data_IF_348957769586
#
_entry.id   IF_348957769586
#
_cell.length_a   1.000
_cell.length_b   1.000
_cell.length_c   1.000
_cell.angle_alpha   90.00
_cell.angle_beta   90.00
_cell.angle_gamma   90.00
#
_symmetry.space_group_name_H-M   'P 1'
#
loop_
_entity.id
_entity.type
_entity.pdbx_description
1 polymer ?
#
# COMPACT_ATOMS: atom_id res chain seq x y z
N UNK A 1 -23.78 12.02 -29.71
CA UNK A 1 -24.28 11.67 -28.57
C UNK A 1 -23.71 12.20 -27.28
N UNK A 2 -24.35 12.26 -26.38
CA UNK A 2 -23.92 13.27 -25.32
C UNK A 2 -23.05 12.47 -24.16
N UNK A 3 -22.01 13.28 -23.68
CA UNK A 3 -20.62 12.53 -23.21
C UNK A 3 -21.56 12.31 -21.49
N UNK A 4 -20.98 11.35 -20.97
CA UNK A 4 -21.46 10.87 -19.73
C UNK A 4 -20.40 10.43 -19.11
N UNK A 5 -20.03 10.79 -17.56
CA UNK A 5 -19.52 10.30 -16.73
C UNK A 5 -19.77 9.84 -15.22
N UNK A 6 -19.13 8.66 -14.87
CA UNK A 6 -20.09 8.35 -13.59
C UNK A 6 -18.54 8.46 -12.49
N UNK A 7 -19.37 9.20 -11.84
CA UNK A 7 -18.57 9.73 -10.27
C UNK A 7 -18.85 8.45 -9.58
N UNK A 8 -18.21 7.90 -9.35
CA UNK A 8 -18.19 6.15 -8.06
C UNK A 8 -17.47 6.89 -7.07
N UNK A 9 -18.26 7.04 -5.60
CA UNK A 9 -17.64 6.94 -4.13
C UNK A 9 -17.07 5.48 -4.42
N UNK A 10 -16.81 5.27 -2.82
CA UNK A 10 -16.19 4.18 -2.42
C UNK A 10 -17.68 3.25 -1.51
N UNK A 11 -18.73 4.12 -1.91
CA UNK A 11 -19.81 3.34 -1.34
C UNK A 11 -20.02 1.84 -2.19
N UNK A 12 -20.08 1.71 -3.14
CA UNK A 12 -19.93 0.37 -3.86
C UNK A 12 -19.69 -0.77 -3.42
N UNK A 13 -17.98 -0.77 -3.25
CA UNK A 13 -17.16 -1.44 -2.71
C UNK A 13 -17.40 -1.85 -0.76
N UNK A 14 -18.88 -1.03 -0.71
CA UNK A 14 -19.11 -1.52 0.97
C UNK A 14 -20.36 -2.43 0.75
N UNK A 15 -20.77 -2.24 -0.43
CA UNK A 15 -22.07 -3.43 -0.48
C UNK A 15 -21.58 -4.57 -0.94
N UNK A 16 -22.46 -5.80 -0.22
CA UNK A 16 -22.17 -7.08 -0.76
C UNK A 16 -21.97 -7.25 -2.55
N UNK A 17 -22.91 -6.83 -3.30
CA UNK A 17 -23.43 -6.75 -4.78
C UNK A 17 -22.45 -5.20 -5.34
N UNK A 18 -21.12 -5.17 -4.59
CA UNK A 18 -20.79 -3.60 -5.25
C UNK A 18 -20.19 -3.78 -6.80
N UNK A 19 -19.61 -5.14 -6.91
CA UNK A 19 -19.01 -5.46 -8.12
C UNK A 19 -20.31 -5.52 -9.20
N UNK A 20 -21.48 -6.01 -8.88
CA UNK A 20 -22.82 -5.86 -9.75
C UNK A 20 -23.57 -4.59 -9.88
N UNK A 21 -23.09 -3.77 -9.42
CA UNK A 21 -23.19 -2.34 -9.32
C UNK A 21 -22.28 -1.34 -10.14
N UNK A 22 -21.27 -1.70 -9.88
CA UNK A 22 -20.38 -1.45 -10.73
C UNK A 22 -20.47 -1.81 -12.45
N UNK A 23 -20.09 -2.93 -12.02
CA UNK A 23 -20.47 -3.97 -13.64
C UNK A 23 -21.63 -3.24 -14.48
N UNK A 24 -22.69 -3.33 -13.69
CA UNK A 24 -23.95 -2.18 -14.48
C UNK A 24 -23.15 -1.12 -15.28
N UNK A 25 -22.68 -0.37 -14.42
CA UNK A 25 -22.32 1.51 -14.67
C UNK A 25 -21.17 1.59 -15.65
N UNK A 26 -20.37 0.52 -16.14
CA UNK A 26 -19.31 0.26 -17.00
C UNK A 26 -19.75 -0.58 -18.19
N UNK A 27 -21.27 -1.35 -17.79
CA UNK A 27 -21.64 -1.67 -18.90
C UNK A 27 -22.70 -0.53 -19.99
N UNK A 28 -23.47 0.32 -18.93
CA UNK A 28 -24.03 1.87 -19.86
C UNK A 28 -23.05 2.51 -20.48
N UNK A 29 -21.58 2.76 -19.88
CA UNK A 29 -20.47 3.51 -20.29
C UNK A 29 -20.38 2.87 -21.89
N UNK A 30 -19.83 1.23 -21.56
CA UNK A 30 -19.49 0.59 -22.88
C UNK A 30 -20.79 0.91 -23.75
N UNK A 31 -22.26 0.84 -23.72
CA UNK A 31 -23.36 0.46 -24.94
C UNK A 31 -23.70 1.79 -25.58
N UNK A 32 -23.07 2.87 -24.86
CA UNK A 32 -23.38 4.47 -25.07
C UNK A 32 -21.73 4.82 -25.75
N UNK A 33 -20.45 4.34 -25.42
CA UNK A 33 -19.52 4.60 -26.27
C UNK A 33 -19.20 5.83 -25.23
N UNK A 34 -19.15 5.82 -23.73
CA UNK A 34 -18.57 6.92 -22.90
C UNK A 34 -17.49 6.39 -21.78
N UNK A 35 -15.94 5.72 -22.64
CA UNK A 35 -15.06 5.52 -21.99
C UNK A 35 -13.89 6.63 -23.47
N UNK A 36 -12.41 6.56 -22.21
CA UNK A 36 -11.89 7.09 -23.32
C UNK A 36 -11.40 8.89 -23.72
N UNK A 37 -13.08 9.14 -23.76
CA UNK A 37 -12.54 10.59 -24.12
C UNK A 37 -13.35 11.49 -23.12
N UNK A 38 -12.75 12.74 -23.11
CA UNK A 38 -12.71 13.97 -22.41
C UNK A 38 -14.13 13.70 -21.82
N UNK A 39 -14.42 14.14 -20.43
CA UNK A 39 -15.50 14.25 -19.84
C UNK A 39 -16.57 13.20 -19.89
N UNK A 40 -15.87 12.01 -19.96
CA UNK A 40 -16.78 10.36 -20.20
C UNK A 40 -15.66 9.36 -19.01
N UNK A 41 -16.38 8.47 -18.92
CA UNK A 41 -15.80 7.21 -18.33
C UNK A 41 -16.34 6.72 -16.60
N UNK A 42 -15.76 5.84 -15.86
CA UNK A 42 -16.18 5.61 -14.11
C UNK A 42 -14.99 6.48 -14.18
N UNK A 43 -14.85 7.17 -12.67
CA UNK A 43 -14.12 7.40 -11.78
C UNK A 43 -14.13 6.87 -10.33
N UNK A 44 -12.69 5.96 -10.52
CA UNK A 44 -12.60 5.47 -9.08
C UNK A 44 -11.08 5.73 -8.49
N UNK A 45 -10.53 5.35 -7.57
CA UNK A 45 -9.46 5.90 -6.65
C UNK A 45 -8.23 5.14 -7.08
N UNK A 46 -7.18 5.47 -7.78
CA UNK A 46 -6.01 5.19 -7.82
C UNK A 46 -4.56 5.65 -7.26
N UNK A 47 -3.89 5.54 -6.95
CA UNK A 47 -2.21 6.23 -6.05
C UNK A 47 -0.99 5.09 -7.20
N UNK A 48 -0.47 6.49 -7.23
CA UNK A 48 1.03 6.26 -7.71
C UNK A 48 1.58 7.37 -8.34
N UNK A 49 2.71 6.96 -9.27
CA UNK A 49 3.94 8.19 -9.59
C UNK A 49 4.63 8.73 -8.78
N UNK A 50 4.75 8.33 -7.71
CA UNK A 50 6.00 8.61 -6.79
C UNK A 50 6.85 7.64 -6.60
N UNK A 51 7.69 6.85 -7.69
CA UNK A 51 8.31 6.10 -8.23
C UNK A 51 9.45 5.73 -7.24
N UNK A 52 10.23 6.97 -6.56
CA UNK A 52 11.57 6.71 -5.73
C UNK A 52 10.73 5.90 -4.34
N UNK A 53 9.52 6.51 -3.87
CA UNK A 53 9.33 5.68 -2.55
C UNK A 53 8.95 4.40 -2.62
N UNK A 54 8.35 3.52 -4.11
CA UNK A 54 8.03 2.38 -4.04
C UNK A 54 9.87 1.80 -4.26
N UNK A 55 10.88 2.37 -5.54
CA UNK A 55 11.49 1.91 -5.47
C UNK A 55 12.77 1.64 -4.52
N UNK A 56 12.75 2.67 -3.09
CA UNK A 56 13.25 2.88 -1.96
C UNK A 56 12.94 1.40 -1.41
N UNK A 57 12.31 0.94 -1.03
CA UNK A 57 11.87 -0.16 -0.23
C UNK A 57 12.86 -1.52 -1.41
N UNK A 58 12.88 -1.31 -2.38
CA UNK A 58 13.86 -2.42 -3.46
C UNK A 58 14.91 -2.56 -3.41
N UNK A 59 15.87 -0.92 -2.83
CA UNK A 59 17.21 -0.94 -2.91
C UNK A 59 17.80 -1.12 -1.83
N UNK A 60 19.28 -1.92 -2.03
CA UNK A 60 20.65 -2.40 -1.42
C UNK A 60 21.32 -1.13 -1.07
N UNK A 61 21.56 -0.26 -1.95
CA UNK A 61 22.78 0.68 -1.50
C UNK A 61 21.57 2.21 -1.92
N UNK A 62 22.10 3.58 -1.67
CA UNK A 62 21.85 4.61 -1.94
C UNK A 62 22.47 5.26 -3.20
N UNK A 63 21.56 5.83 -3.58
CA UNK A 63 22.02 6.23 -5.09
C UNK A 63 21.82 6.33 -6.17
N UNK A 64 21.72 6.90 -6.90
CA UNK A 64 20.53 6.78 -8.25
C UNK A 64 20.85 5.53 -8.91
N UNK A 65 22.26 5.13 -9.49
CA UNK A 65 23.47 4.16 -9.82
C UNK A 65 22.16 2.91 -9.39
N UNK A 66 21.85 2.78 -7.71
CA UNK A 66 21.08 1.56 -7.12
C UNK A 66 19.86 1.49 -8.06
N UNK A 67 18.99 2.77 -8.32
CA UNK A 67 17.58 2.99 -8.55
C UNK A 67 17.47 2.23 -9.97
N UNK A 68 17.96 2.86 -10.84
CA UNK A 68 18.83 2.15 -12.54
C UNK A 68 18.93 0.86 -12.14
N UNK A 69 19.89 -0.02 -11.17
CA UNK A 69 19.85 -1.14 -11.41
C UNK A 69 18.43 -2.31 -10.96
N UNK A 70 18.05 -1.51 -10.27
CA UNK A 70 16.37 -2.11 -9.78
C UNK A 70 15.59 -1.62 -10.70
N UNK A 71 15.65 -1.03 -11.90
CA UNK A 71 14.82 -0.52 -12.91
C UNK A 71 15.30 -1.59 -14.10
N UNK A 72 16.48 -1.59 -14.38
CA UNK A 72 16.88 -2.78 -15.30
C UNK A 72 16.44 -4.05 -15.07
N UNK A 73 16.42 -4.60 -13.36
CA UNK A 73 16.00 -5.81 -13.09
C UNK A 73 14.57 -5.94 -13.69
N UNK A 74 14.08 -5.27 -13.30
CA UNK A 74 12.48 -5.36 -13.59
C UNK A 74 12.12 -5.10 -14.96
N UNK A 75 12.96 -4.11 -15.81
CA UNK A 75 12.96 -4.40 -17.20
C UNK A 75 13.19 -5.93 -17.97
N UNK A 76 13.88 -6.15 -17.70
CA UNK A 76 14.29 -7.63 -18.12
C UNK A 76 13.67 -8.73 -17.63
N UNK A 77 13.03 -8.46 -16.53
CA UNK A 77 11.19 -9.45 -15.53
C UNK A 77 10.50 -9.31 -16.43
N UNK A 78 9.80 -8.15 -16.80
CA UNK A 78 8.83 -7.82 -17.96
C UNK A 78 9.23 -8.40 -19.04
N UNK A 79 10.37 -8.01 -19.90
CA UNK A 79 10.33 -8.85 -21.04
C UNK A 79 10.68 -10.28 -21.35
N UNK A 80 10.74 -10.84 -20.02
CA UNK A 80 10.90 -12.06 -19.67
C UNK A 80 9.25 -12.94 -19.62
N UNK A 81 8.73 -12.10 -18.85
CA UNK A 81 7.11 -12.52 -19.16
C UNK A 81 6.37 -11.93 -20.40
N UNK A 82 6.87 -10.62 -21.46
CA UNK A 82 6.08 -11.12 -22.73
C UNK A 82 7.07 -12.00 -23.64
N UNK A 83 8.15 -12.67 -23.05
CA UNK A 83 8.64 -13.59 -24.29
C UNK A 83 7.62 -14.97 -24.33
N UNK A 84 7.16 -14.93 -23.29
CA UNK A 84 6.35 -16.55 -22.87
C UNK A 84 4.98 -15.97 -23.71
N UNK A 85 4.08 -14.67 -23.40
CA UNK A 85 3.30 -14.24 -24.49
C UNK A 85 4.01 -13.40 -24.87
N UNK A 86 3.63 -13.06 -26.65
CA UNK A 86 3.89 -11.97 -27.25
C UNK A 86 2.66 -11.29 -27.25
N UNK A 87 1.58 -11.75 -26.89
CA UNK A 87 0.55 -10.40 -26.63
C UNK A 87 0.28 -9.73 -25.27
N UNK A 88 1.00 -10.28 -24.07
CA UNK A 88 1.11 -9.34 -22.94
C UNK A 88 1.15 -7.76 -23.47
N UNK A 89 0.80 -7.15 -22.81
CA UNK A 89 1.01 -5.23 -23.03
C UNK A 89 1.69 -5.47 -22.01
N UNK A 90 2.66 -4.18 -21.77
CA UNK A 90 3.21 -3.70 -20.25
C UNK A 90 2.32 -3.85 -19.42
N UNK A 91 1.22 -3.02 -19.39
CA UNK A 91 0.38 -2.94 -18.09
C UNK A 91 0.31 -4.51 -17.79
N UNK A 92 -0.26 -5.75 -18.48
CA UNK A 92 -0.58 -7.01 -18.08
C UNK A 92 0.97 -7.72 -17.63
N UNK A 93 2.18 -7.34 -18.16
CA UNK A 93 3.30 -7.76 -17.84
C UNK A 93 4.09 -7.04 -16.37
N UNK A 94 3.55 -6.00 -16.44
CA UNK A 94 3.68 -5.29 -14.82
C UNK A 94 2.40 -5.70 -13.73
N UNK A 95 1.64 -5.93 -14.07
CA UNK A 95 0.76 -7.23 -12.94
C UNK A 95 1.05 -8.60 -12.79
N UNK A 96 1.59 -9.08 -14.00
CA UNK A 96 2.07 -10.81 -13.95
C UNK A 96 3.02 -10.59 -12.38
N UNK A 97 4.04 -9.62 -12.87
CA UNK A 97 5.03 -8.83 -11.93
C UNK A 97 4.91 -8.85 -9.97
N UNK A 98 3.84 -8.35 -10.42
CA UNK A 98 3.27 -7.95 -8.96
C UNK A 98 2.49 -9.04 -8.60
N UNK A 99 2.25 -10.05 -9.57
CA UNK A 99 1.63 -11.34 -8.61
C UNK A 99 2.89 -12.38 -8.36
N UNK A 100 3.76 -12.24 -8.86
CA UNK A 100 4.90 -13.03 -8.39
C UNK A 100 5.43 -12.05 -7.74
N UNK A 101 5.67 -11.08 -6.85
CA UNK A 101 6.13 -10.13 -5.92
C UNK A 101 4.99 -10.52 -4.57
N UNK A 102 4.29 -11.70 -4.88
CA UNK A 102 3.08 -12.54 -3.29
C UNK A 102 4.29 -12.76 -2.25
N UNK A 103 5.79 -12.93 -2.98
CA UNK A 103 6.42 -12.77 -1.62
C UNK A 103 6.61 -11.62 -0.52
N UNK A 104 5.89 -10.31 -0.93
CA UNK A 104 5.88 -9.26 -0.15
C UNK A 104 5.25 -9.81 1.37
N UNK A 105 5.57 -8.61 1.76
CA UNK A 105 4.53 -8.45 3.78
C UNK A 105 3.20 -8.41 3.58
N UNK A 106 2.70 -8.24 2.90
CA UNK A 106 1.10 -7.53 2.44
C UNK A 106 0.41 -8.65 2.20
N UNK A 107 -0.63 -9.08 2.82
CA UNK A 107 -1.82 -9.98 2.76
C UNK A 107 -3.08 -9.72 2.73
N UNK A 108 -4.07 -10.57 2.26
CA UNK A 108 -5.46 -10.12 2.30
C UNK A 108 -6.18 -10.61 3.62
N UNK A 109 -6.59 -8.89 4.05
CA UNK A 109 -7.22 -8.94 5.32
C UNK A 109 -8.07 -9.97 5.94
N UNK A 110 -8.96 -10.09 4.93
CA UNK A 110 -9.50 -11.47 5.35
C UNK A 110 -9.52 -12.72 5.78
N UNK A 111 -7.93 -13.22 5.90
CA UNK A 111 -7.35 -14.50 6.49
C UNK A 111 -7.26 -14.03 7.64
N UNK A 112 -7.00 -13.06 8.60
CA UNK A 112 -6.89 -12.81 9.75
C UNK A 112 -8.21 -12.28 10.17
N UNK A 113 -9.40 -11.49 9.62
CA UNK A 113 -10.39 -11.86 10.02
C UNK A 113 -11.25 -12.82 10.61
N UNK A 114 -11.23 -13.67 9.58
CA UNK A 114 -11.11 -15.45 9.04
C UNK A 114 -10.96 -15.58 10.17
N UNK A 115 -9.61 -16.06 10.42
CA UNK A 115 -9.45 -17.07 11.50
C UNK A 115 -9.12 -16.75 12.80
N UNK A 116 -8.82 -14.98 12.99
CA UNK A 116 -8.20 -14.61 14.41
C UNK A 116 -9.37 -13.68 14.81
N UNK A 117 -10.19 -13.05 14.11
CA UNK A 117 -11.36 -12.13 14.53
C UNK A 117 -13.00 -12.23 14.78
N UNK A 118 -12.83 -13.70 14.35
CA UNK A 118 -14.10 -14.78 14.58
C UNK A 118 -15.02 -14.34 13.37
N UNK A 119 -14.83 -13.83 12.25
CA UNK A 119 -15.79 -13.41 11.18
C UNK A 119 -16.22 -14.87 11.15
N UNK A 120 -15.47 -15.75 10.59
CA UNK A 120 -16.15 -17.46 10.21
C UNK A 120 -17.54 -17.60 10.80
N UNK A 121 -18.06 -17.21 11.95
CA UNK A 121 -19.14 -17.27 12.38
C UNK A 121 -20.18 -16.01 11.65
N UNK A 122 -19.90 -15.13 11.34
CA UNK A 122 -20.28 -14.23 10.99
C UNK A 122 -20.47 -14.49 9.01
N UNK A 123 -19.32 -14.69 8.32
CA UNK A 123 -19.12 -14.82 6.95
C UNK A 123 -20.20 -16.30 6.68
N UNK A 124 -20.26 -16.91 7.63
CA UNK A 124 -21.46 -18.67 7.29
C UNK A 124 -22.64 -17.84 8.00
N UNK A 125 -23.41 -17.31 8.66
CA UNK A 125 -24.56 -16.69 8.47
C UNK A 125 -25.11 -17.05 7.25
N UNK A 126 -26.08 -17.62 6.85
CA UNK A 126 -26.90 -17.94 5.65
C UNK A 126 -27.87 -16.80 5.65
N UNK A 127 -28.68 -16.02 6.91
CA UNK A 127 -29.72 -15.52 6.87
C UNK A 127 -28.68 -13.63 6.94
N UNK A 128 -27.55 -13.99 6.45
CA UNK A 128 -26.77 -12.71 6.09
C UNK A 128 -26.12 -12.32 4.76
N UNK A 129 -26.09 -13.80 4.19
CA UNK A 129 -25.80 -14.14 2.84
C UNK A 129 -26.83 -13.30 1.87
N UNK A 130 -26.22 -13.47 0.31
CA UNK A 130 -26.77 -13.35 -0.72
C UNK A 130 -27.19 -14.95 -1.01
N UNK A 131 -29.15 -14.85 -0.74
CA UNK A 131 -29.81 -16.55 -0.89
C UNK A 131 -29.50 -16.72 -2.39
N UNK A 132 -29.10 -16.61 -3.32
CA UNK A 132 -28.54 -16.69 -4.56
C UNK A 132 -27.47 -18.09 -4.60
N UNK A 133 -26.60 -17.80 -3.43
CA UNK A 133 -25.36 -18.33 -3.38
C UNK A 133 -25.67 -20.10 -3.68
N UNK A 134 -25.14 -20.75 -3.83
CA UNK A 134 -25.06 -22.27 -4.04
C UNK A 134 -25.11 -23.35 -2.03
N UNK A 135 -23.55 -22.55 -1.89
CA UNK A 135 -23.11 -23.02 -1.12
C UNK A 135 -22.71 -21.85 0.31
N UNK A 136 -22.08 -22.51 1.15
CA UNK A 136 -21.95 -21.73 2.33
C UNK A 136 -20.50 -20.92 2.15
N UNK A 137 -19.84 -19.38 2.82
CA UNK A 137 -18.86 -19.26 2.40
C UNK A 137 -17.52 -19.82 2.54
N UNK A 138 -17.78 -21.17 3.95
CA UNK A 138 -16.51 -21.89 3.98
C UNK A 138 -16.34 -22.58 3.01
N UNK A 139 -17.32 -23.37 1.71
CA UNK A 139 -16.86 -24.41 0.91
C UNK A 139 -16.43 -23.17 -0.23
N UNK A 140 -16.73 -22.25 -0.58
CA UNK A 140 -15.74 -20.99 -1.51
C UNK A 140 -14.29 -21.22 -0.81
N UNK A 141 -14.30 -20.78 0.25
CA UNK A 141 -12.93 -20.76 0.86
C UNK A 141 -11.89 -21.74 1.06
N UNK A 142 -12.49 -22.85 1.50
CA UNK A 142 -11.75 -23.86 1.38
C UNK A 142 -11.36 -24.27 0.05
N UNK A 143 -12.58 -24.45 -1.07
CA UNK A 143 -12.04 -24.27 -2.32
C UNK A 143 -10.78 -23.60 -3.18
N UNK A 144 -11.03 -22.54 -2.42
CA UNK A 144 -9.92 -21.76 -3.14
C UNK A 144 -8.41 -22.06 -2.53
N UNK A 145 -8.76 -22.51 -1.30
CA UNK A 145 -7.63 -22.68 -0.61
C UNK A 145 -6.65 -24.02 -1.43
N UNK A 146 -7.33 -24.98 -1.59
CA UNK A 146 -7.10 -26.37 -2.01
C UNK A 146 -6.95 -26.32 -3.66
N UNK A 147 -7.48 -25.37 -4.29
CA UNK A 147 -6.88 -25.01 -5.23
C UNK A 147 -5.77 -24.07 -5.56
N UNK A 148 -4.76 -23.72 -4.42
CA UNK A 148 -4.17 -22.89 -4.43
C UNK A 148 -4.03 -21.69 -5.01
N UNK A 149 -5.46 -20.98 -4.91
CA UNK A 149 -5.37 -19.76 -5.56
C UNK A 149 -5.35 -18.60 -4.45
N UNK A 150 -4.36 -18.63 -3.37
CA UNK A 150 -4.15 -18.14 -2.61
C UNK A 150 -2.80 -18.41 -2.16
N UNK A 151 -2.47 -19.44 -2.57
CA UNK A 151 -1.01 -19.50 -2.39
C UNK A 151 0.08 -19.14 -1.50
N UNK A 152 1.01 -18.76 -0.25
CA UNK A 152 1.39 -18.05 -0.14
C UNK A 152 0.91 -16.41 0.73
N UNK A 153 -0.37 -16.07 0.63
CA UNK A 153 -0.98 -14.84 1.12
C UNK A 153 -1.66 -15.58 2.03
N UNK A 154 -2.07 -16.30 2.38
CA UNK A 154 -3.27 -17.27 3.37
C UNK A 154 -2.59 -17.10 4.62
N UNK A 155 -2.64 -16.02 4.96
CA UNK A 155 -2.05 -15.57 6.35
C UNK A 155 -2.50 -14.30 7.19
N UNK A 156 -2.42 -14.26 8.54
CA UNK A 156 -1.65 -15.31 9.47
C UNK A 156 -2.54 -16.74 9.60
N UNK A 157 -2.39 -17.87 9.24
CA UNK A 157 -3.35 -19.06 9.59
C UNK A 157 -3.83 -19.12 10.78
N UNK A 158 -4.71 -20.34 10.90
CA UNK A 158 -5.26 -21.11 12.05
C UNK A 158 -4.13 -20.99 13.21
N UNK A 159 -3.05 -21.75 13.10
CA UNK A 159 -2.31 -21.97 13.73
C UNK A 159 -1.03 -21.33 13.94
N UNK A 160 -0.81 -20.03 13.86
CA UNK A 160 -0.12 -18.83 13.62
C UNK A 160 -1.22 -17.56 14.40
N UNK A 161 -1.43 -17.84 15.75
CA UNK A 161 -2.10 -16.82 16.52
C UNK A 161 -0.90 -15.37 16.77
N UNK A 162 -1.73 -14.24 15.92
CA UNK A 162 -1.21 -12.91 16.55
C UNK A 162 -0.85 -12.89 17.58
N UNK A 163 0.60 -11.98 18.12
CA UNK A 163 1.05 -11.92 19.56
C UNK A 163 0.95 -10.36 19.59
N UNK A 164 1.79 -9.67 18.26
CA UNK A 164 1.86 -8.50 18.56
C UNK A 164 1.13 -7.86 17.35
N UNK A 165 0.04 -6.01 17.67
CA UNK A 165 -0.34 -5.85 16.63
C UNK A 165 0.06 -4.01 16.80
N UNK A 166 0.49 -3.76 15.75
CA UNK A 166 1.05 -2.39 15.49
C UNK A 166 -0.21 -1.69 14.61
N UNK A 167 -1.07 -1.22 15.28
CA UNK A 167 -1.68 0.44 14.43
C UNK A 167 -1.02 1.47 13.96
N UNK A 168 -0.62 2.05 13.00
CA UNK A 168 -0.20 3.02 12.23
C UNK A 168 -1.07 3.77 11.69
N UNK A 169 -1.43 5.19 12.36
CA UNK A 169 -2.20 6.20 11.37
C UNK A 169 -3.50 5.79 10.60
N UNK A 170 -4.06 4.37 11.64
CA UNK A 170 -5.33 4.10 11.50
C UNK A 170 -6.35 4.27 12.64
N UNK A 171 -7.17 3.31 12.63
CA UNK A 171 -8.11 3.39 14.02
C UNK A 171 -9.43 1.73 13.54
N UNK A 172 -8.79 0.86 13.91
CA UNK A 172 -9.06 -0.80 13.25
C UNK A 172 -9.96 -0.80 14.53
N UNK A 173 -10.70 -0.41 15.50
CA UNK A 173 -11.80 -0.72 16.20
C UNK A 173 -13.28 -0.08 15.94
N UNK A 174 -12.23 0.97 15.03
CA UNK A 174 -14.04 1.82 14.53
C UNK A 174 -13.98 1.29 13.29
N UNK A 175 -12.51 1.06 12.29
CA UNK A 175 -12.75 1.00 11.06
C UNK A 175 -13.76 0.38 10.42
N UNK A 176 -13.07 -1.51 11.16
CA UNK A 176 -13.41 -2.79 10.85
C UNK A 176 -15.29 -2.92 10.93
N UNK A 177 -15.54 -3.98 10.51
CA UNK A 177 -17.09 -4.22 10.12
C UNK A 177 -17.19 -4.90 11.16
N UNK A 178 -18.50 -4.39 12.59
CA UNK A 178 -18.34 -4.38 13.60
C UNK A 178 -16.87 -4.02 14.66
N UNK A 179 -15.87 -4.12 14.32
CA UNK A 179 -14.71 -3.60 14.85
C UNK A 179 -15.14 -4.04 16.10
N UNK A 180 -15.46 -2.80 17.02
CA UNK A 180 -15.24 -3.58 18.65
C UNK A 180 -15.82 -4.78 19.30
N UNK A 181 -17.35 -5.04 18.39
CA UNK A 181 -17.96 -6.39 19.33
C UNK A 181 -17.35 -7.36 18.59
N UNK A 182 -16.49 -7.51 17.35
CA UNK A 182 -15.32 -8.76 17.14
C UNK A 182 -14.13 -8.85 17.04
N UNK A 183 -13.63 -7.72 17.22
CA UNK A 183 -12.05 -7.53 17.33
C UNK A 183 -12.11 -7.83 19.28
N UNK A 184 -12.52 -7.07 19.94
CA UNK A 184 -12.22 -6.97 21.05
C UNK A 184 -12.50 -8.86 21.93
N UNK A 185 -13.78 -9.35 21.74
CA UNK A 185 -13.83 -10.51 22.33
C UNK A 185 -12.87 -11.89 21.76
N UNK A 186 -12.69 -11.62 20.00
CA UNK A 186 -11.83 -12.27 19.61
C UNK A 186 -10.46 -12.47 19.30
N UNK A 187 -9.89 -11.50 18.78
CA UNK A 187 -8.97 -10.59 18.33
C UNK A 187 -7.39 -10.59 19.62
N UNK A 188 -8.18 -9.18 19.70
CA UNK A 188 -7.77 -8.50 21.60
C UNK A 188 -7.28 -9.40 22.61
N UNK A 189 -7.95 -10.61 22.97
CA UNK A 189 -7.22 -11.51 24.19
C UNK A 189 -6.19 -12.14 23.26
N UNK A 190 -5.83 -12.77 22.30
CA UNK A 190 -4.47 -13.00 21.71
C UNK A 190 -3.79 -12.15 21.87
N UNK A 191 -3.35 -11.14 22.00
CA UNK A 191 -2.61 -10.05 21.73
C UNK A 191 -1.82 -10.33 23.02
N UNK A 192 -0.65 -9.84 22.85
CA UNK A 192 0.53 -9.95 24.01
C UNK A 192 1.03 -8.53 24.38
N UNK A 193 1.04 -7.67 23.45
CA UNK A 193 1.25 -6.15 22.90
C UNK A 193 0.35 -5.39 22.04
N UNK A 194 -0.21 -4.55 22.05
CA UNK A 194 -0.70 -3.95 21.23
C UNK A 194 -0.19 -2.34 21.10
N UNK A 195 -0.18 -1.69 20.22
CA UNK A 195 0.79 -0.39 19.62
C UNK A 195 -0.07 0.41 19.10
N UNK A 196 -0.30 1.59 19.68
CA UNK A 196 -0.74 2.90 18.30
C UNK A 196 -0.07 3.47 18.35
N UNK A 197 0.13 3.73 17.10
CA UNK A 197 1.26 4.90 16.88
C UNK A 197 0.43 6.44 15.75
N UNK A 198 0.14 7.01 16.83
CA UNK A 198 -0.85 7.89 16.36
C UNK A 198 -0.73 9.06 16.40
N UNK A 199 -1.04 10.75 16.15
CA UNK A 199 -1.18 11.91 16.84
C UNK A 199 -1.84 12.40 17.95
N UNK A 200 -3.29 11.20 17.17
CA UNK A 200 -4.74 11.22 18.75
C UNK A 200 -4.87 10.25 19.17
N UNK A 201 -5.08 10.25 20.42
CA UNK A 201 -6.14 9.43 21.11
C UNK A 201 -7.32 9.01 20.20
N UNK A 202 -7.28 7.68 19.12
CA UNK A 202 -8.30 7.36 18.71
C UNK A 202 -8.93 6.16 19.85
N UNK A 203 -9.83 5.26 18.78
CA UNK A 203 -10.49 4.29 19.68
C UNK A 203 -9.86 2.86 19.91
N UNK A 204 -8.75 2.73 18.75
CA UNK A 204 -7.51 1.79 19.13
C UNK A 204 -6.77 1.96 20.15
N UNK A 205 -6.16 3.44 20.01
CA UNK A 205 -5.84 3.83 21.01
C UNK A 205 -5.80 3.84 22.48
N UNK A 206 -7.11 3.98 22.62
CA UNK A 206 -7.73 3.92 24.35
C UNK A 206 -7.60 2.30 24.50
N UNK A 207 -7.35 1.16 23.96
CA UNK A 207 -7.69 0.25 23.99
C UNK A 207 -6.07 -0.95 23.78
N UNK A 208 -5.14 -0.20 23.77
CA UNK A 208 -3.55 -0.32 23.25
C UNK A 208 -2.91 -0.34 24.47
N UNK A 209 -1.99 -1.57 24.70
CA UNK A 209 -1.19 -1.40 26.01
C UNK A 209 0.07 0.53 25.84
N UNK A 210 0.17 0.23 24.37
CA UNK A 210 0.92 1.43 24.47
C UNK A 210 0.82 2.44 23.47
N UNK A 211 0.96 3.76 23.58
CA UNK A 211 0.69 4.52 22.67
C UNK A 211 1.81 5.51 22.05
N UNK A 212 2.35 5.82 20.80
CA UNK A 212 3.26 6.75 20.71
C UNK A 212 3.29 7.82 19.97
N UNK A 213 3.46 9.05 20.74
CA UNK A 213 2.85 9.92 19.85
C UNK A 213 3.95 9.91 18.54
N UNK A 214 3.20 10.72 17.12
CA UNK A 214 3.03 10.99 16.38
C UNK A 214 3.26 12.87 16.07
N UNK A 215 4.65 13.04 15.42
CA UNK A 215 4.37 14.70 14.95
C UNK A 215 3.49 14.88 13.68
N UNK A 216 2.77 15.90 13.95
CA UNK A 216 1.64 16.18 13.07
C UNK A 216 2.04 17.21 11.83
N UNK A 217 0.71 16.77 10.79
CA UNK A 217 1.26 16.97 9.21
C UNK A 217 2.09 18.03 9.09
N UNK A 218 2.10 19.21 9.70
CA UNK A 218 2.73 20.31 9.66
C UNK A 218 4.12 21.03 10.86
N UNK A 219 4.66 19.63 11.42
CA UNK A 219 5.28 19.27 12.29
C UNK A 219 6.31 18.49 11.66
N UNK A 220 6.29 17.52 10.75
CA UNK A 220 7.59 16.88 9.85
C UNK A 220 7.30 16.93 8.18
N UNK A 221 8.03 16.61 7.28
CA UNK A 221 7.90 16.37 6.02
C UNK A 221 7.21 15.03 5.62
N UNK A 222 6.47 15.93 4.38
CA UNK A 222 5.44 14.49 4.08
C UNK A 222 5.13 14.94 2.54
N UNK A 223 5.00 13.69 1.73
CA UNK A 223 4.11 14.02 0.45
C UNK A 223 2.97 13.36 0.52
N UNK A 224 1.89 13.82 0.22
CA UNK A 224 0.39 13.28 -0.42
C UNK A 224 0.38 12.77 -1.63
N UNK A 225 0.03 11.43 -1.74
CA UNK A 225 -0.14 10.52 -2.02
C UNK A 225 -0.68 11.39 -3.45
N UNK A 226 0.21 11.00 -4.72
CA UNK A 226 -0.18 11.41 -5.73
C UNK A 226 -1.11 10.31 -6.46
N UNK A 227 -2.47 11.68 -6.91
CA UNK A 227 -3.34 10.57 -7.69
C UNK A 227 -3.85 11.04 -9.07
N UNK A 228 -4.39 10.06 -9.88
CA UNK A 228 -4.70 10.87 -11.45
C UNK A 228 -5.94 11.77 -11.62
N UNK A 229 -6.61 12.09 -10.72
CA UNK A 229 -7.54 13.22 -10.01
C UNK A 229 -6.89 15.23 -10.26
N UNK A 230 -5.60 14.83 -9.49
CA UNK A 230 -4.70 15.84 -9.14
C UNK A 230 -3.81 16.02 -10.00
N UNK A 231 -2.88 14.97 -10.20
CA UNK A 231 -1.72 14.75 -11.15
C UNK A 231 -0.91 15.63 -10.10
N UNK A 232 -0.47 16.13 -9.30
CA UNK A 232 0.50 16.57 -8.62
C UNK A 232 1.24 15.70 -7.70
N UNK A 233 2.55 15.44 -7.24
CA UNK A 233 3.14 15.33 -6.29
C UNK A 233 3.19 16.42 -5.27
N UNK A 234 2.50 16.48 -4.28
CA UNK A 234 2.58 17.94 -3.45
C UNK A 234 3.53 17.51 -1.96
N UNK A 235 4.12 18.80 -1.67
CA UNK A 235 4.39 18.52 -0.56
C UNK A 235 4.25 19.57 0.21
N UNK A 236 4.61 19.06 1.81
CA UNK A 236 4.57 19.56 3.06
C UNK A 236 5.63 19.64 3.85
N UNK A 237 5.95 20.84 3.92
CA UNK A 237 7.56 21.17 4.84
C UNK A 237 6.76 21.18 6.64
N UNK A 238 8.14 21.02 6.93
CA UNK A 238 7.58 21.91 8.41
C UNK A 238 7.56 23.15 8.52
N UNK A 239 6.27 23.69 9.22
CA UNK A 239 5.69 24.86 9.33
C UNK A 239 6.26 25.37 10.93
N UNK A 240 6.24 24.78 11.79
CA UNK A 240 6.91 24.35 13.49
C UNK A 240 7.42 22.99 13.95
N UNK A 241 8.16 23.31 15.18
CA UNK A 241 9.51 22.08 15.44
C UNK A 241 7.82 21.46 16.32
N UNK A 242 8.26 20.14 16.03
CA UNK A 242 7.33 18.99 16.93
C UNK A 242 7.31 19.15 18.09
N UNK A 243 6.42 19.26 19.22
CA UNK A 243 6.56 19.08 20.23
C UNK A 243 7.42 17.92 20.95
N UNK A 244 8.33 18.05 22.33
CA UNK A 244 9.69 17.60 22.36
C UNK A 244 9.43 15.62 22.85
N UNK A 245 8.10 15.25 23.01
CA UNK A 245 7.52 13.95 23.48
C UNK A 245 6.90 13.46 22.13
N UNK A 246 7.13 14.26 20.37
CA UNK A 246 6.35 13.76 19.73
C UNK A 246 7.73 13.46 18.71
N UNK A 247 7.39 12.50 17.75
CA UNK A 247 8.37 12.16 16.43
C UNK A 247 7.90 11.71 15.34
N UNK A 248 8.48 12.23 14.52
CA UNK A 248 8.12 11.59 12.96
C UNK A 248 8.03 9.83 13.08
N UNK A 249 6.98 9.50 11.59
CA UNK A 249 7.15 8.09 12.24
C UNK A 249 8.14 7.49 11.40
N UNK A 250 9.33 7.91 10.84
CA UNK A 250 10.55 7.21 10.43
C UNK A 250 11.45 6.98 11.56
N UNK A 251 11.39 8.17 12.42
CA UNK A 251 12.37 7.88 13.52
C UNK A 251 11.81 7.40 14.76
N UNK A 252 10.33 6.88 15.09
CA UNK A 252 10.18 6.06 15.75
C UNK A 252 10.37 4.63 15.23
N UNK A 253 10.34 4.53 13.71
CA UNK A 253 10.97 3.06 13.12
C UNK A 253 12.44 2.76 13.62
N UNK A 254 13.30 3.77 13.29
CA UNK A 254 14.49 3.55 13.53
C UNK A 254 14.97 3.26 14.99
N UNK A 255 13.99 4.35 15.46
CA UNK A 255 14.11 3.63 17.12
C UNK A 255 13.73 2.53 17.49
N UNK A 256 12.94 2.04 16.88
CA UNK A 256 12.48 0.80 17.50
C UNK A 256 13.42 0.27 16.65
N UNK A 257 13.40 -0.19 15.68
CA UNK A 257 15.14 -0.73 15.02
C UNK A 257 16.35 -0.78 15.94
N UNK A 258 16.66 -0.02 16.30
CA UNK A 258 17.59 -0.06 17.39
C UNK A 258 17.36 -0.68 18.58
N UNK A 259 16.15 -0.71 19.46
CA UNK A 259 16.09 -1.10 19.97
C UNK A 259 15.63 -2.52 20.24
N UNK A 260 15.36 -3.42 19.21
CA UNK A 260 15.00 -4.37 18.60
C UNK A 260 16.36 -5.28 18.47
N UNK A 261 17.60 -4.87 17.87
CA UNK A 261 18.71 -4.55 17.57
C UNK A 261 19.61 -4.90 19.40
N UNK A 262 19.30 -3.83 20.02
CA UNK A 262 19.90 -3.96 21.27
C UNK A 262 18.89 -4.77 22.30
N UNK A 263 17.86 -5.59 22.10
CA UNK A 263 17.31 -6.48 22.85
C UNK A 263 17.66 -7.20 22.66
N UNK A 264 17.84 -7.90 21.61
CA UNK A 264 18.60 -9.39 20.38
C UNK A 264 19.92 -9.78 21.16
N UNK A 265 20.59 -8.65 20.90
CA UNK A 265 21.89 -8.67 21.67
C UNK A 265 22.04 -9.37 23.00
N UNK A 266 21.02 -8.35 23.57
CA UNK A 266 21.05 -8.24 25.52
C UNK A 266 20.26 -9.73 25.13
N UNK A 267 19.92 -10.51 24.94
CA UNK A 267 19.10 -11.84 24.62
C UNK A 267 19.51 -13.15 24.11
N UNK A 268 20.73 -12.48 23.49
CA UNK A 268 21.56 -13.64 22.88
C UNK A 268 20.94 -14.34 21.34
N UNK A 269 19.86 -13.30 20.66
CA UNK A 269 19.02 -13.54 19.88
C UNK A 269 19.54 -13.36 18.21
N UNK A 270 20.52 -13.67 18.03
CA UNK A 270 20.90 -13.63 16.61
C UNK A 270 20.03 -13.62 15.03
N UNK A 271 19.28 -14.15 15.18
CA UNK A 271 18.58 -14.42 14.12
C UNK A 271 17.12 -15.03 14.60
N UNK A 272 15.81 -14.75 13.31
CA UNK A 272 14.60 -15.14 13.81
C UNK A 272 14.61 -16.03 12.12
N UNK A 273 13.53 -16.69 11.84
CA UNK A 273 13.41 -17.20 10.61
C UNK A 273 11.79 -16.93 10.91
N UNK A 274 11.10 -16.33 9.71
CA UNK A 274 9.77 -16.08 9.11
C UNK A 274 9.25 -17.53 8.89
N UNK A 275 7.86 -17.23 8.93
CA UNK A 275 7.48 -18.32 8.32
C UNK A 275 7.63 -19.09 7.09
N UNK A 276 8.13 -18.25 6.11
CA UNK A 276 8.42 -18.96 4.67
C UNK A 276 10.12 -19.45 5.07
N UNK A 277 10.81 -19.53 6.05
CA UNK A 277 11.87 -20.26 6.39
C UNK A 277 13.06 -18.76 5.69
N UNK A 278 13.05 -17.71 5.78
CA UNK A 278 13.92 -16.40 5.14
C UNK A 278 14.37 -16.16 6.62
N UNK A 279 15.34 -16.33 6.68
CA UNK A 279 16.36 -15.99 7.83
C UNK A 279 16.28 -14.59 7.84
N UNK A 280 16.19 -13.73 9.29
CA UNK A 280 16.39 -12.25 9.68
C UNK A 280 17.43 -12.50 10.40
N UNK A 281 18.26 -11.11 10.36
CA UNK A 281 19.29 -11.18 11.10
C UNK A 281 18.41 -10.06 11.87
N UNK A 282 18.55 -9.87 13.21
CA UNK A 282 18.42 -8.88 14.22
C UNK A 282 19.73 -8.63 14.79
N UNK A 283 20.95 -8.86 14.93
CA UNK A 283 22.47 -8.54 15.72
C UNK A 283 22.95 -7.53 14.81
N UNK A 284 21.99 -6.95 13.09
CA UNK A 284 22.67 -6.31 12.64
C UNK A 284 21.24 -5.19 11.56
N UNK A 285 20.21 -5.25 12.51
CA UNK A 285 19.10 -4.76 11.75
C UNK A 285 18.82 -3.32 11.80
N UNK A 286 19.62 -2.27 12.22
CA UNK A 286 19.69 -1.06 12.14
C UNK A 286 20.85 -0.79 10.57
N UNK A 287 21.56 -1.70 10.50
CA UNK A 287 22.66 -1.53 9.31
C UNK A 287 21.65 -1.83 8.16
N UNK A 288 20.45 -2.79 8.13
CA UNK A 288 20.18 -3.43 7.15
C UNK A 288 19.20 -2.48 7.06
N UNK A 289 18.14 -1.85 7.83
CA UNK A 289 16.98 -0.73 8.10
C UNK A 289 17.76 0.82 7.29
N UNK A 290 18.66 0.98 7.34
CA UNK A 290 19.29 2.32 7.21
C UNK A 290 20.22 2.41 5.97
N UNK A 291 20.54 1.12 5.69
CA UNK A 291 21.02 0.56 4.41
C UNK A 291 22.34 0.98 4.33
N UNK A 292 23.51 0.86 5.19
CA UNK A 292 24.71 0.84 6.07
C UNK A 292 24.61 2.19 6.69
N UNK A 293 23.90 3.01 7.00
CA UNK A 293 23.65 4.24 7.60
C UNK A 293 23.39 5.31 6.65
N UNK A 294 23.04 5.27 5.35
CA UNK A 294 22.34 6.23 4.63
C UNK A 294 21.46 6.62 4.78
N UNK A 295 20.35 6.27 5.43
CA UNK A 295 19.19 6.65 5.76
C UNK A 295 18.85 6.62 7.08
N UNK A 296 19.14 7.79 7.75
CA UNK A 296 19.19 7.76 9.05
C UNK A 296 18.03 8.93 9.98
N UNK A 297 17.49 9.36 9.00
CA UNK A 297 16.76 10.87 8.87
C UNK A 297 16.09 10.80 7.51
N UNK A 298 14.61 11.30 7.69
CA UNK A 298 13.65 11.92 6.98
C UNK A 298 14.32 12.59 5.96
N UNK A 299 14.73 13.50 5.69
CA UNK A 299 15.24 14.60 4.83
C UNK A 299 16.21 14.04 3.62
N UNK A 300 16.80 12.88 4.50
CA UNK A 300 17.63 12.27 3.04
C UNK A 300 16.85 10.87 2.34
N UNK A 301 15.83 10.09 3.12
CA UNK A 301 14.69 9.27 2.58
C UNK A 301 14.01 10.20 1.77
N UNK A 302 13.77 11.55 1.58
CA UNK A 302 13.16 12.52 1.08
C UNK A 302 13.49 13.17 -0.31
N UNK A 303 14.65 13.36 -0.28
CA UNK A 303 15.56 13.15 -1.48
C UNK A 303 16.05 12.20 -2.36
N UNK A 304 16.09 11.17 -1.78
CA UNK A 304 16.21 10.03 -2.01
C UNK A 304 15.19 9.61 -3.06
N UNK A 305 13.88 10.05 -2.41
CA UNK A 305 12.70 9.47 -3.58
C UNK A 305 12.53 10.55 -4.35
N UNK A 306 12.76 11.43 -4.18
CA UNK A 306 12.54 13.09 -5.16
C UNK A 306 13.62 12.39 -6.20
N UNK A 307 15.09 12.13 -5.93
CA UNK A 307 15.74 11.60 -7.50
C UNK A 307 15.30 10.65 -7.68
N UNK A 308 15.06 9.61 -7.23
CA UNK A 308 14.65 8.29 -7.92
C UNK A 308 13.62 8.48 -8.44
N UNK A 309 12.77 9.72 -8.13
CA UNK A 309 11.15 9.67 -8.96
C UNK A 309 11.83 10.46 -10.23
N UNK A 310 12.75 11.46 -9.95
CA UNK A 310 13.01 12.20 -11.31
C UNK A 310 13.96 11.26 -12.54
N UNK A 311 14.67 9.71 -11.76
CA UNK A 311 15.17 8.79 -12.52
C UNK A 311 14.28 7.78 -13.22
N UNK A 312 13.52 7.92 -12.68
CA UNK A 312 12.16 7.13 -13.12
C UNK A 312 11.70 7.94 -14.51
N UNK A 313 11.35 9.42 -14.80
CA UNK A 313 11.06 9.69 -15.31
C UNK A 313 9.40 10.51 -14.84
N UNK A 314 8.92 10.08 -13.47
CA UNK A 314 7.46 10.33 -13.22
C UNK A 314 7.53 12.06 -13.19
N UNK A 315 8.78 12.75 -12.71
CA UNK A 315 9.02 14.02 -12.36
C UNK A 315 9.86 15.07 -13.31
N UNK A 316 10.11 16.21 -13.42
CA UNK A 316 10.84 16.80 -14.01
C UNK A 316 12.11 16.41 -13.77
N UNK A 317 13.34 16.95 -14.57
CA UNK A 317 14.80 16.88 -14.41
C UNK A 317 15.12 17.71 -13.38
N UNK A 318 14.61 19.10 -13.31
CA UNK A 318 14.99 20.18 -12.22
C UNK A 318 14.47 20.18 -11.15
N UNK A 319 13.56 18.71 -10.90
CA UNK A 319 13.09 18.92 -9.18
C UNK A 319 13.81 17.87 -8.18
N UNK A 320 13.91 19.05 -7.03
CA UNK A 320 14.63 18.62 -5.79
C UNK A 320 13.62 18.84 -4.88
N UNK A 321 13.97 18.01 -3.81
CA UNK A 321 13.59 18.47 -2.35
C UNK A 321 13.08 20.11 -2.17
N UNK A 322 14.67 21.29 -2.23
CA UNK A 322 14.77 22.42 -2.45
C UNK A 322 13.56 22.98 -3.06
N UNK A 323 13.34 22.85 -4.24
CA UNK A 323 12.36 23.68 -4.92
C UNK A 323 11.35 22.80 -5.10
N UNK A 324 10.73 21.70 -4.52
CA UNK A 324 9.60 21.57 -3.64
C UNK A 324 9.20 22.19 -2.22
N UNK A 325 10.01 22.65 -1.56
CA UNK A 325 10.10 23.42 -0.95
C UNK A 325 9.81 25.32 -1.11
N UNK A 326 10.16 25.62 -2.04
CA UNK A 326 9.89 26.81 -2.61
C UNK A 326 8.42 26.69 -3.64
N UNK A 327 7.80 25.43 -4.33
CA UNK A 327 6.57 25.61 -4.79
C UNK A 327 5.58 25.12 -4.46
N UNK A 328 5.60 24.45 -3.59
CA UNK A 328 5.02 23.16 -2.65
C UNK A 328 4.12 21.87 -3.37
N UNK A 329 4.58 21.86 -5.08
CA UNK A 329 3.82 21.30 -5.86
C UNK A 329 4.72 21.27 -6.84
N UNK A 330 4.79 19.74 -7.39
CA UNK A 330 4.68 19.76 -9.51
C UNK A 330 4.20 18.28 -9.68
N UNK A 331 3.74 19.24 -11.51
CA UNK A 331 2.87 18.19 -11.84
C UNK A 331 3.85 16.67 -12.28
N UNK A 332 3.02 15.83 -12.10
CA UNK A 332 3.37 14.13 -12.87
C UNK A 332 3.66 14.66 -13.93
N UNK A 333 4.57 13.91 -15.07
CA UNK A 333 4.78 13.75 -16.51
C UNK A 333 4.74 12.46 -16.67
N UNK A 334 4.55 11.21 -15.89
CA UNK A 334 5.13 10.09 -16.45
C UNK A 334 3.91 9.10 -15.34
N UNK A 335 3.47 7.62 -15.65
CA UNK A 335 2.95 7.08 -14.88
C UNK A 335 3.95 6.00 -14.34
N UNK A 336 4.91 5.85 -14.61
CA UNK A 336 6.36 5.34 -14.66
C UNK A 336 5.75 4.03 -14.20
N UNK A 337 6.78 3.05 -13.20
CA UNK A 337 6.95 1.43 -13.21
C UNK A 337 5.46 1.16 -12.37
N UNK A 338 4.27 1.71 -11.95
CA UNK A 338 3.69 1.19 -11.10
C UNK A 338 2.12 0.81 -11.77
N UNK A 339 1.86 -0.38 -11.66
CA UNK A 339 0.70 -0.94 -12.43
C UNK A 339 -0.53 -0.43 -12.12
N UNK A 340 -0.62 0.44 -11.28
CA UNK A 340 -2.18 1.19 -10.68
C UNK A 340 -2.11 2.45 -11.91
N UNK A 341 -0.94 2.80 -11.75
CA UNK A 341 -0.52 4.26 -12.51
C UNK A 341 -0.72 4.03 -14.14
N UNK A 342 0.07 2.67 -14.58
CA UNK A 342 0.15 2.67 -15.91
C UNK A 342 -1.45 2.12 -16.25
N UNK A 343 -2.33 1.25 -15.68
CA UNK A 343 -3.37 0.99 -15.89
C UNK A 343 -4.55 2.64 -16.11
N UNK A 344 -4.03 3.67 -16.06
CA UNK A 344 -5.14 4.70 -16.52
C UNK A 344 -4.78 4.62 -17.98
N UNK A 345 -3.72 3.88 -18.88
CA UNK A 345 -3.75 3.43 -20.13
C UNK A 345 -4.16 4.75 -21.16
N UNK A 346 -3.60 5.69 -20.62
CA UNK A 346 -3.35 7.16 -21.41
C UNK A 346 -2.06 8.15 -21.07
N UNK A 347 -1.75 8.79 -22.42
CA UNK A 347 -0.40 9.38 -22.48
C UNK A 347 -0.86 10.75 -21.56
N UNK A 348 0.26 11.17 -20.42
CA UNK A 348 0.07 12.30 -19.83
C UNK A 348 0.33 13.76 -20.50
N UNK A 349 -0.15 14.45 -20.91
CA UNK A 349 0.22 16.02 -21.59
C UNK A 349 0.11 16.77 -20.87
N UNK A 350 1.31 17.65 -20.62
CA UNK A 350 1.68 18.92 -19.67
C UNK A 350 0.37 19.99 -19.85
N UNK A 351 0.07 20.00 -21.03
CA UNK A 351 -1.20 21.29 -21.48
C UNK A 351 -2.76 20.89 -21.72
N UNK A 352 -2.65 19.46 -20.97
CA UNK A 352 -4.46 19.31 -20.76
C UNK A 352 -4.64 18.42 -19.31
N UNK A 353 -5.85 18.49 -19.18
CA UNK A 353 -6.52 17.73 -17.78
C UNK A 353 -5.72 15.96 -18.04
N UNK A 354 -6.33 15.38 -17.38
CA UNK A 354 -6.00 13.85 -17.73
C UNK A 354 -7.48 13.08 -17.96
N UNK A 355 -7.19 12.21 -18.49
CA UNK A 355 -8.76 11.14 -19.19
C UNK A 355 -7.96 9.97 -19.29
N UNK A 356 -8.17 9.24 -18.16
CA UNK A 356 -8.04 7.78 -19.05
C UNK A 356 -8.40 6.88 -19.73
N UNK A 357 -8.10 5.28 -20.06
CA UNK A 357 -8.26 4.68 -21.04
C UNK A 357 -8.38 5.10 -22.71
N UNK A 358 -7.54 5.62 -23.17
CA UNK A 358 -7.45 6.74 -24.47
C UNK A 358 -6.55 5.79 -25.30
N UNK A 359 -5.79 4.22 -24.55
CA UNK A 359 -5.15 3.50 -25.71
C UNK A 359 -6.28 2.35 -26.62
N UNK A 360 -7.04 2.66 -27.27
CA UNK A 360 -7.96 2.18 -27.25
C UNK A 360 -8.35 2.38 -29.49
#
# INVERSE_FOLDING_TARGET
KRRTNVLLGFSAGKYYHGDLIERSMCLLLGLTGNWGKKGTGTRSWSVGMFDGAYLYSMKNEAGPEEALRVLNMRNMMAQGIKAQDPTMTDEMATFEMMRMSRQGGMVPPAFLWYYHCGYKDNWNRKEWSDPTMQRDFDEYFEESLDRGWWEGMDRPGPDTPPRVYFEVGGNTLRRTRGGQNQLLPNFWPKLKCIVTVDWRMNTTGLFSDYFLPVAHHYEKLAFMFPTPQVMNLTFSDKAVEPPPDTKPEVDIALMLAEKIEERAKAREITESRDQRGTVRRLDNLVEQYTIGGAFRDGEKIAREWIRDSVEVGNLPKDVTLDTLRERGHVRIKDWGIGAMAYSQAADIKSDQTHTAFRWH
#
